data_IF_108054209186
#
_entry.id   IF_108054209186
#
_cell.length_a   1.000
_cell.length_b   1.000
_cell.length_c   1.000
_cell.angle_alpha   90.00
_cell.angle_beta   90.00
_cell.angle_gamma   90.00
#
_symmetry.space_group_name_H-M   'P 1'
#
loop_
_entity.id
_entity.type
_entity.pdbx_description
1 polymer ?
#
# COMPACT_ATOMS: atom_id res chain seq x y z
N UNK A 1 43.59 -72.03 46.07
CA UNK A 1 43.62 -71.75 47.62
C UNK A 1 42.43 -70.59 47.72
N UNK A 2 41.69 -70.66 48.68
CA UNK A 2 40.76 -69.76 49.68
C UNK A 2 40.29 -68.73 48.13
N UNK A 3 39.02 -68.46 48.46
CA UNK A 3 37.91 -68.29 49.70
C UNK A 3 38.14 -66.55 49.52
N UNK A 4 37.12 -65.89 49.88
CA UNK A 4 36.26 -65.06 50.75
C UNK A 4 35.87 -64.01 50.16
N UNK A 5 34.65 -63.13 49.69
CA UNK A 5 33.45 -63.18 50.61
C UNK A 5 33.84 -61.76 51.27
N UNK A 6 33.04 -60.57 50.30
CA UNK A 6 31.35 -60.17 51.39
C UNK A 6 31.19 -59.20 50.54
N UNK A 7 29.29 -59.36 50.84
CA UNK A 7 28.03 -58.31 50.44
C UNK A 7 28.00 -56.93 51.24
N UNK A 8 27.84 -56.23 50.51
CA UNK A 8 26.66 -55.31 51.02
C UNK A 8 26.07 -54.12 49.94
N UNK A 9 25.08 -54.43 49.80
CA UNK A 9 24.10 -53.12 49.78
C UNK A 9 24.70 -51.92 49.16
N UNK A 10 23.41 -51.52 47.72
CA UNK A 10 22.66 -50.82 47.57
C UNK A 10 22.83 -49.00 47.17
N UNK A 11 23.15 -48.55 46.48
CA UNK A 11 22.31 -47.54 46.13
C UNK A 11 22.02 -47.39 44.63
N UNK A 12 21.36 -47.54 43.88
CA UNK A 12 21.04 -47.19 42.59
C UNK A 12 20.84 -45.43 41.96
N UNK A 13 21.57 -45.33 41.42
CA UNK A 13 21.50 -43.48 40.94
C UNK A 13 21.82 -43.47 39.47
N UNK A 14 20.70 -43.51 39.07
CA UNK A 14 21.28 -43.51 37.27
C UNK A 14 21.20 -42.28 36.96
N UNK A 15 21.94 -41.43 36.87
CA UNK A 15 22.53 -40.55 35.96
C UNK A 15 23.59 -40.90 34.65
N UNK A 16 22.80 -40.95 33.66
CA UNK A 16 23.04 -41.08 32.00
C UNK A 16 23.42 -39.51 31.61
N UNK A 17 24.89 -39.35 31.61
CA UNK A 17 25.39 -38.58 31.10
C UNK A 17 25.40 -38.80 29.14
N UNK A 18 24.83 -38.35 29.56
CA UNK A 18 25.18 -38.16 27.19
C UNK A 18 25.76 -36.77 27.08
N UNK A 19 26.60 -37.15 26.45
CA UNK A 19 27.62 -35.99 26.18
C UNK A 19 27.32 -35.67 24.94
N UNK A 20 27.41 -34.32 25.01
CA UNK A 20 27.88 -32.83 24.10
C UNK A 20 27.88 -33.48 22.59
N UNK A 21 27.22 -33.10 21.41
CA UNK A 21 27.24 -33.42 19.73
C UNK A 21 27.20 -32.15 19.66
N UNK A 22 27.52 -31.13 18.71
CA UNK A 22 27.45 -29.83 17.73
C UNK A 22 26.33 -30.79 16.99
N UNK A 23 25.06 -30.49 17.18
CA UNK A 23 23.82 -30.99 16.33
C UNK A 23 23.77 -29.55 15.69
N UNK A 24 24.22 -29.62 14.62
CA UNK A 24 23.73 -28.43 13.77
C UNK A 24 22.22 -28.68 13.61
N UNK A 25 21.64 -28.22 14.27
CA UNK A 25 19.95 -27.32 14.11
C UNK A 25 20.22 -26.23 12.67
N UNK A 26 19.62 -26.74 11.82
CA UNK A 26 19.52 -25.29 11.09
C UNK A 26 17.89 -25.27 11.78
N UNK A 27 17.44 -24.16 12.18
CA UNK A 27 16.71 -23.66 13.26
C UNK A 27 16.25 -22.99 12.29
N UNK A 28 15.51 -23.51 11.42
CA UNK A 28 14.36 -22.81 10.00
C UNK A 28 13.61 -22.03 11.35
N UNK A 29 14.54 -20.49 11.79
CA UNK A 29 13.97 -19.27 11.85
C UNK A 29 12.84 -19.36 10.44
N UNK A 30 11.45 -19.34 10.49
CA UNK A 30 9.97 -18.91 9.48
C UNK A 30 10.82 -17.56 9.67
N UNK A 31 11.37 -17.06 8.84
CA UNK A 31 11.21 -15.68 8.51
C UNK A 31 10.02 -15.69 7.89
N UNK A 32 9.09 -15.08 8.43
CA UNK A 32 7.67 -14.43 7.74
C UNK A 32 8.37 -13.70 6.79
N UNK A 33 8.54 -14.20 5.52
CA UNK A 33 8.53 -13.37 4.44
C UNK A 33 7.01 -12.38 4.34
N UNK A 34 7.55 -11.39 4.56
CA UNK A 34 6.42 -10.24 4.01
C UNK A 34 6.63 -10.73 2.57
N UNK A 35 5.82 -11.24 1.90
CA UNK A 35 6.01 -11.71 0.45
C UNK A 35 4.26 -10.92 -0.11
N UNK A 36 5.40 -9.59 -0.59
CA UNK A 36 4.07 -8.70 -0.77
C UNK A 36 4.83 -7.49 -0.84
N UNK A 37 5.03 -7.74 -2.25
CA UNK A 37 5.94 -6.35 -3.01
C UNK A 37 5.00 -6.14 -3.45
N UNK A 38 3.96 -4.77 -2.95
CA UNK A 38 2.92 -3.96 -3.58
C UNK A 38 3.43 -3.87 -5.04
N UNK A 39 2.65 -4.66 -6.07
CA UNK A 39 2.66 -4.56 -7.69
C UNK A 39 2.04 -3.32 -8.18
N UNK A 40 2.54 -2.55 -8.69
CA UNK A 40 2.29 -0.91 -9.64
C UNK A 40 2.15 -1.61 -10.94
N UNK A 41 0.61 -1.91 -11.50
CA UNK A 41 0.15 -2.39 -12.72
C UNK A 41 1.04 -1.33 -13.68
N UNK A 42 0.93 0.00 -13.20
CA UNK A 42 1.08 0.93 -14.59
C UNK A 42 1.83 1.83 -14.14
N UNK A 43 2.36 2.97 -14.35
CA UNK A 43 2.29 4.48 -14.13
C UNK A 43 1.72 5.15 -15.41
N UNK A 44 1.51 6.03 -14.79
CA UNK A 44 0.32 6.72 -15.58
C UNK A 44 1.36 8.04 -15.79
N UNK A 45 1.73 8.81 -16.83
CA UNK A 45 2.41 9.91 -16.88
C UNK A 45 1.34 10.86 -17.25
N UNK A 46 1.14 12.08 -16.15
CA UNK A 46 -0.12 13.04 -16.41
C UNK A 46 0.40 14.06 -16.83
N UNK A 47 0.30 14.23 -17.95
CA UNK A 47 0.12 15.64 -18.91
C UNK A 47 -0.15 16.93 -18.56
N UNK A 48 1.42 17.38 -17.68
CA UNK A 48 0.89 19.10 -17.56
C UNK A 48 1.23 20.14 -18.62
N UNK A 49 1.74 19.95 -19.30
CA UNK A 49 1.70 20.65 -20.59
C UNK A 49 0.33 20.39 -21.33
N UNK A 50 -0.75 20.00 -20.94
CA UNK A 50 -1.72 19.82 -21.70
C UNK A 50 -2.76 20.42 -20.65
N UNK A 51 -3.01 20.27 -19.04
CA UNK A 51 -3.63 20.19 -18.12
C UNK A 51 -2.73 20.67 -17.62
N UNK A 52 -2.51 21.99 -17.50
CA UNK A 52 -1.47 22.69 -16.14
C UNK A 52 -2.27 22.60 -15.07
N UNK A 53 -3.34 23.09 -14.92
CA UNK A 53 -3.98 23.20 -13.44
C UNK A 53 -4.17 22.39 -12.73
N UNK A 54 -4.67 21.47 -13.47
CA UNK A 54 -4.72 19.87 -12.92
C UNK A 54 -3.42 19.40 -12.48
N UNK A 55 -2.51 19.72 -12.81
CA UNK A 55 -1.34 19.10 -13.38
C UNK A 55 -0.23 19.41 -11.67
N UNK A 56 -0.91 20.91 -11.99
CA UNK A 56 -0.16 21.69 -10.85
C UNK A 56 -0.45 21.10 -9.37
N UNK A 57 -2.05 21.26 -9.38
CA UNK A 57 -2.98 20.57 -8.14
C UNK A 57 -2.31 18.58 -7.39
N UNK A 58 -2.58 18.21 -8.45
CA UNK A 58 -1.69 16.79 -8.41
C UNK A 58 -0.28 16.82 -7.58
N UNK A 59 0.67 17.64 -8.50
CA UNK A 59 1.86 17.80 -7.98
C UNK A 59 1.93 18.67 -6.23
N UNK A 60 1.41 19.65 -5.76
CA UNK A 60 1.32 20.27 -4.88
C UNK A 60 0.25 19.53 -4.25
N UNK A 61 -0.38 18.74 -4.32
CA UNK A 61 -0.94 17.64 -3.17
C UNK A 61 0.17 16.43 -2.34
N UNK A 62 0.90 15.88 -3.76
CA UNK A 62 1.75 15.08 -3.16
C UNK A 62 2.82 15.46 -2.65
N UNK A 63 3.22 16.78 -2.84
CA UNK A 63 4.04 17.40 -1.93
C UNK A 63 4.04 18.01 -0.58
N UNK A 64 2.51 18.00 -0.52
CA UNK A 64 1.87 17.94 1.04
C UNK A 64 1.79 16.50 1.48
N UNK A 65 1.89 15.76 1.10
CA UNK A 65 2.46 14.19 1.37
C UNK A 65 0.68 13.45 1.03
N UNK A 66 0.50 13.79 0.00
CA UNK A 66 -0.88 13.02 -0.47
C UNK A 66 0.26 11.76 -1.00
N UNK A 67 -0.76 10.45 -0.89
CA UNK A 67 0.09 9.19 -2.34
C UNK A 67 -0.04 9.50 -3.35
N UNK A 68 1.10 9.05 -4.23
CA UNK A 68 1.08 9.03 -5.97
C UNK A 68 0.97 7.79 -6.24
N UNK A 69 0.20 7.22 -5.37
CA UNK A 69 -0.29 5.57 -6.09
C UNK A 69 -2.16 5.53 -5.74
N UNK A 70 -2.51 5.34 -7.09
CA UNK A 70 -3.87 5.63 -6.79
C UNK A 70 -4.49 3.69 -6.99
N UNK A 71 -5.16 3.16 -6.56
CA UNK A 71 -6.02 2.17 -6.01
C UNK A 71 -7.22 2.10 -6.33
N UNK A 72 -7.34 1.25 -7.72
CA UNK A 72 -8.52 1.59 -8.58
C UNK A 72 -9.92 1.16 -7.99
N UNK A 73 -11.06 2.02 -7.47
CA UNK A 73 -12.15 1.21 -6.84
C UNK A 73 -13.15 2.53 -7.29
N UNK A 74 -13.63 1.24 -9.01
CA UNK A 74 -15.03 2.55 -9.39
C UNK A 74 -16.19 2.74 -8.22
N UNK A 75 -16.48 1.47 -7.29
CA UNK A 75 -17.84 1.72 -6.75
C UNK A 75 -17.61 2.59 -5.56
N UNK A 76 -16.97 2.73 -5.00
CA UNK A 76 -16.53 3.87 -4.48
C UNK A 76 -16.68 4.85 -4.49
N UNK A 77 -16.85 5.79 -5.67
CA UNK A 77 -16.36 6.23 -6.39
C UNK A 77 -17.30 7.83 -5.94
N UNK A 78 -18.60 8.01 -5.84
CA UNK A 78 -19.81 8.33 -5.75
C UNK A 78 -19.69 8.59 -4.54
N UNK A 79 -19.54 7.80 -3.22
CA UNK A 79 -19.23 7.97 -1.78
C UNK A 79 -18.07 9.02 -1.50
N UNK A 80 -17.04 8.40 -1.74
CA UNK A 80 -15.30 9.40 -1.63
C UNK A 80 -15.85 10.91 -2.20
N UNK A 81 -16.57 11.11 -3.21
CA UNK A 81 -17.02 12.43 -3.64
C UNK A 81 -17.42 13.34 -2.81
N UNK A 82 -18.33 12.02 -2.82
CA UNK A 82 -19.81 13.13 -1.32
C UNK A 82 -18.70 13.22 -0.09
N UNK A 83 -17.74 13.03 0.02
CA UNK A 83 -17.37 12.69 1.78
C UNK A 83 -15.61 14.14 1.12
N UNK A 84 -14.93 14.12 0.30
CA UNK A 84 -14.05 14.64 -0.20
C UNK A 84 -15.14 16.57 -0.01
N UNK A 85 -15.94 16.47 -0.81
CA UNK A 85 -16.45 17.93 -1.16
C UNK A 85 -17.73 18.24 -0.13
N UNK A 86 -17.56 17.41 0.88
CA UNK A 86 -19.18 17.59 1.60
C UNK A 86 -18.74 18.92 2.40
N UNK A 87 -17.82 19.50 2.47
CA UNK A 87 -17.63 21.14 3.03
C UNK A 87 -17.06 22.54 2.19
N UNK A 88 -16.73 22.06 1.07
CA UNK A 88 -16.36 22.54 -0.47
C UNK A 88 -17.43 23.40 -0.72
N UNK A 89 -17.77 24.80 -1.09
CA UNK A 89 -18.85 25.15 -1.93
C UNK A 89 -18.55 25.25 -3.19
N UNK A 90 -19.38 24.99 -3.69
CA UNK A 90 -19.20 25.09 -5.65
C UNK A 90 -18.67 26.85 -5.91
N UNK A 91 -18.41 27.00 -6.94
CA UNK A 91 -17.57 28.57 -7.52
C UNK A 91 -17.82 28.06 -9.03
N UNK A 92 -18.74 29.48 -9.69
CA UNK A 92 -19.25 29.47 -10.82
C UNK A 92 -17.91 29.86 -11.55
N UNK A 93 -18.24 28.75 -12.73
CA UNK A 93 -16.82 29.09 -13.90
C UNK A 93 -16.24 27.85 -13.10
N UNK A 94 -15.99 27.24 -12.14
CA UNK A 94 -15.22 25.85 -11.52
C UNK A 94 -15.47 25.12 -11.54
N UNK A 95 -14.28 23.89 -11.65
CA UNK A 95 -15.01 22.43 -11.11
C UNK A 95 -13.94 22.10 -9.53
N UNK A 96 -14.54 21.25 -8.94
CA UNK A 96 -13.88 20.97 -7.68
C UNK A 96 -12.81 19.76 -7.77
N UNK A 97 -11.60 19.85 -8.37
CA UNK A 97 -10.96 19.08 -8.21
C UNK A 97 -10.08 18.49 -7.21
N UNK A 98 -10.16 17.01 -7.41
CA UNK A 98 -9.87 15.95 -5.49
C UNK A 98 -8.57 15.38 -5.57
N UNK A 99 -7.73 15.71 -4.91
CA UNK A 99 -6.70 14.59 -5.06
C UNK A 99 -6.23 13.74 -3.42
N UNK A 100 -6.05 12.84 -3.51
CA UNK A 100 -6.39 11.31 -4.64
C UNK A 100 -7.21 11.32 -5.13
N UNK A 101 -7.69 11.27 -6.23
CA UNK A 101 -9.28 11.24 -6.88
C UNK A 101 -10.17 10.31 -6.37
N UNK A 102 -11.62 10.84 -6.18
CA UNK A 102 -12.32 9.67 -6.14
C UNK A 102 -13.00 8.35 -7.22
N UNK A 103 -11.63 8.11 -8.09
CA UNK A 103 -11.56 6.50 -8.16
C UNK A 103 -10.97 5.97 -7.83
N UNK A 104 -10.32 6.18 -6.81
CA UNK A 104 -8.90 5.80 -6.16
C UNK A 104 -9.25 5.36 -5.00
N UNK A 105 -8.91 4.08 -3.88
CA UNK A 105 -8.97 3.98 -2.63
C UNK A 105 -8.79 4.96 -1.70
N UNK A 106 -7.75 5.85 -1.87
CA UNK A 106 -7.02 6.52 -0.99
C UNK A 106 -7.74 8.11 -1.61
N UNK A 107 -9.05 8.23 -2.18
CA UNK A 107 -9.80 9.41 -2.32
C UNK A 107 -10.35 9.49 -1.12
N UNK A 108 -11.35 10.47 -1.25
CA UNK A 108 -12.76 10.68 -0.06
C UNK A 108 -12.23 11.55 0.92
N UNK A 109 -12.81 11.49 1.79
CA UNK A 109 -12.17 12.04 3.55
C UNK A 109 -10.87 12.70 3.63
N UNK A 110 -10.24 14.12 3.28
CA UNK A 110 -8.84 14.65 3.54
C UNK A 110 -8.41 14.35 2.24
N UNK A 111 -9.27 15.00 0.72
CA UNK A 111 -8.25 14.79 -0.21
C UNK A 111 -8.28 16.25 -0.62
N UNK A 112 -7.02 16.58 -1.02
CA UNK A 112 -6.91 18.21 -1.25
C UNK A 112 -7.67 18.41 -2.60
N UNK A 113 -8.43 19.87 -2.44
CA UNK A 113 -9.20 20.13 -3.09
C UNK A 113 -8.97 21.45 -3.89
N UNK A 114 -9.21 21.63 -4.84
CA UNK A 114 -8.59 23.27 -5.75
C UNK A 114 -9.29 23.33 -6.67
N UNK A 115 -10.17 24.33 -6.90
CA UNK A 115 -10.96 24.83 -7.99
C UNK A 115 -10.78 25.03 -9.16
N UNK A 116 -10.28 24.87 -10.60
CA UNK A 116 -9.56 24.27 -11.70
C UNK A 116 -10.80 24.65 -12.79
N UNK A 117 -10.14 25.53 -13.76
CA UNK A 117 -11.27 25.77 -14.52
C UNK A 117 -11.90 24.24 -15.46
N UNK A 118 -13.17 23.72 -15.88
CA UNK A 118 -13.46 23.11 -16.33
C UNK A 118 -13.29 22.42 -17.65
N UNK A 119 -12.48 23.15 -18.32
CA UNK A 119 -11.95 22.75 -19.62
C UNK A 119 -10.29 21.44 -19.74
N UNK A 120 -9.65 22.39 -18.35
CA UNK A 120 -8.56 21.75 -17.89
C UNK A 120 -8.94 20.11 -16.75
N UNK A 121 -10.08 20.57 -15.72
CA UNK A 121 -10.10 19.35 -15.10
C UNK A 121 -10.91 18.58 -15.82
N UNK A 122 -11.80 18.63 -16.47
CA UNK A 122 -13.00 17.33 -17.43
C UNK A 122 -12.15 16.67 -18.04
N UNK A 123 -10.98 17.20 -19.04
CA UNK A 123 -10.01 17.08 -20.01
C UNK A 123 -8.87 16.48 -19.57
N UNK A 124 -8.68 16.15 -18.45
CA UNK A 124 -7.62 16.03 -17.47
C UNK A 124 -8.63 14.23 -16.96
N UNK A 125 -9.41 14.73 -16.50
CA UNK A 125 -10.65 13.36 -16.20
C UNK A 125 -11.03 12.90 -17.37
N UNK A 126 -11.44 13.01 -18.29
CA UNK A 126 -11.02 12.05 -19.51
C UNK A 126 -9.90 11.17 -19.83
N UNK A 127 -8.65 12.42 -19.81
CA UNK A 127 -7.50 11.51 -20.11
C UNK A 127 -7.24 10.50 -18.80
N UNK A 128 -7.10 10.86 -17.99
CA UNK A 128 -7.06 9.78 -16.82
C UNK A 128 -8.34 8.60 -16.66
N UNK A 129 -9.63 8.62 -17.21
CA UNK A 129 -10.58 7.88 -17.24
C UNK A 129 -9.91 6.79 -18.24
N UNK A 130 -9.79 7.15 -19.63
CA UNK A 130 -9.20 6.60 -21.04
C UNK A 130 -8.08 5.20 -20.67
N UNK A 131 -6.92 6.18 -19.45
CA UNK A 131 -5.21 5.41 -19.34
C UNK A 131 -5.79 4.24 -18.28
N UNK A 132 -6.77 4.14 -17.47
CA UNK A 132 -7.22 3.08 -16.21
C UNK A 132 -8.33 2.38 -16.83
N UNK A 133 -8.80 2.76 -17.79
CA UNK A 133 -10.37 2.08 -18.32
C UNK A 133 -10.24 0.34 -18.71
N UNK A 134 -9.11 -0.34 -18.94
CA UNK A 134 -8.69 -1.04 -19.43
C UNK A 134 -8.07 -1.87 -17.95
N UNK A 135 -7.85 -1.51 -16.83
CA UNK A 135 -7.35 -1.94 -15.32
C UNK A 135 -8.79 -2.47 -14.88
N UNK A 136 -8.50 -3.65 -14.34
CA UNK A 136 -9.51 -4.01 -13.40
C UNK A 136 -9.35 -3.22 -11.75
N UNK A 137 -10.62 -3.35 -11.21
CA UNK A 137 -10.67 -2.51 -9.78
C UNK A 137 -9.40 -3.44 -8.70
N UNK A 138 -8.75 -2.64 -7.84
CA UNK A 138 -7.83 -3.61 -7.23
C UNK A 138 -6.37 -3.11 -7.97
N UNK A 139 -6.22 -2.80 -8.95
CA UNK A 139 -4.89 -2.24 -9.52
C UNK A 139 -4.36 -1.50 -9.29
N UNK A 140 -3.49 -1.25 -8.91
CA UNK A 140 -2.24 0.45 -8.47
C UNK A 140 -1.79 1.22 -9.89
N UNK A 141 -1.96 1.72 -9.34
CA UNK A 141 -1.38 2.86 -10.96
C UNK A 141 -0.65 4.34 -9.98
N UNK A 142 0.57 4.46 -10.37
CA UNK A 142 1.37 5.24 -10.03
C UNK A 142 1.22 6.34 -10.71
N UNK A 143 0.83 7.56 -10.33
CA UNK A 143 0.63 8.71 -11.11
C UNK A 143 1.79 9.58 -10.79
N UNK A 144 2.37 10.30 -12.07
CA UNK A 144 4.34 10.76 -12.30
C UNK A 144 3.30 11.94 -13.54
N UNK A 145 3.87 13.40 -12.78
CA UNK A 145 3.36 14.49 -13.44
C UNK A 145 4.39 15.33 -14.07
N UNK A 146 4.40 15.23 -15.88
CA UNK A 146 5.34 15.12 -16.83
C UNK A 146 4.91 16.52 -17.20
#
# INVERSE_FOLDING_TARGET
MKIRTIMSNLAIISVLLVGCKPTFETSSQKVKEANGSERVEQVLEFPSAKYPETGAHIKEAIEKGKTDICTIDRKGAADRRKQSLANVPTKKGYDRDEYPMALCQEGGVGADIKYIKPSDNRGAGSYIGNKVEKLPDGAKVKIVVK
#
